data_IF_015308198609
#
_entry.id   IF_015308198609
#
_cell.length_a   1.000
_cell.length_b   1.000
_cell.length_c   1.000
_cell.angle_alpha   90.00
_cell.angle_beta   90.00
_cell.angle_gamma   90.00
#
_symmetry.space_group_name_H-M   'P 1'
#
loop_
_entity.id
_entity.type
_entity.pdbx_description
1 polymer ?
#
# COMPACT_ATOMS: atom_id res chain seq x y z
N UNK A 1 21.57 17.82 -4.37
CA UNK A 1 19.45 17.66 -5.03
C UNK A 1 18.93 16.29 -4.65
N UNK A 2 19.87 15.10 -5.09
CA UNK A 2 19.82 13.82 -5.63
C UNK A 2 19.66 12.76 -4.30
N UNK A 3 20.23 13.07 -3.09
CA UNK A 3 20.02 12.66 -2.08
C UNK A 3 19.07 12.83 -1.18
N UNK A 4 18.28 13.86 -1.26
CA UNK A 4 16.92 14.16 -0.77
C UNK A 4 15.71 13.52 -1.62
N UNK A 5 15.89 13.31 -3.22
CA UNK A 5 14.72 12.41 -3.99
C UNK A 5 14.54 11.13 -3.20
N UNK A 6 16.06 10.24 -3.19
CA UNK A 6 16.39 9.25 -2.88
C UNK A 6 15.78 8.60 -1.44
N UNK A 7 16.12 9.93 -0.74
CA UNK A 7 15.27 9.61 0.81
C UNK A 7 14.04 9.71 0.92
N UNK A 8 12.90 10.42 -0.12
CA UNK A 8 11.91 10.56 -0.17
C UNK A 8 11.25 9.44 -0.11
N UNK A 9 11.86 8.79 -1.49
CA UNK A 9 11.65 7.11 -2.28
C UNK A 9 11.98 6.06 -1.23
N UNK A 10 12.73 6.30 -0.44
CA UNK A 10 12.73 4.96 0.58
C UNK A 10 11.86 5.55 1.76
N UNK A 11 11.81 6.58 2.11
CA UNK A 11 10.84 6.88 3.34
C UNK A 11 9.35 6.28 2.89
N UNK A 12 9.13 6.66 1.28
CA UNK A 12 7.93 6.77 0.83
C UNK A 12 7.29 4.91 1.40
N UNK A 13 8.56 4.12 0.29
CA UNK A 13 8.25 2.37 0.38
C UNK A 13 8.69 2.14 1.72
N UNK A 14 9.42 2.59 2.78
CA UNK A 14 8.97 1.78 3.92
C UNK A 14 7.34 2.24 4.31
N UNK A 15 7.12 3.27 4.77
CA UNK A 15 5.54 3.76 4.47
C UNK A 15 4.43 3.00 4.02
N UNK A 16 4.59 2.56 2.77
CA UNK A 16 3.56 1.77 2.08
C UNK A 16 3.81 0.36 2.46
N UNK A 17 4.90 -0.36 2.89
CA UNK A 17 5.34 -1.04 3.47
C UNK A 17 4.39 -1.87 4.55
N UNK A 18 4.90 -0.88 5.80
CA UNK A 18 4.21 -0.84 7.00
C UNK A 18 2.80 -0.94 7.01
N UNK A 19 2.19 0.10 5.89
CA UNK A 19 0.62 0.13 5.89
C UNK A 19 -0.06 -0.92 5.04
N UNK A 20 0.88 -1.39 4.10
CA UNK A 20 0.81 -3.07 3.69
C UNK A 20 0.42 -4.00 4.42
N UNK A 21 1.48 -4.39 5.62
CA UNK A 21 1.65 -5.68 6.54
C UNK A 21 0.37 -4.88 7.56
N UNK A 22 0.48 -3.85 7.82
CA UNK A 22 -0.72 -3.46 9.09
C UNK A 22 -1.70 -3.89 8.66
N UNK A 23 -2.02 -3.70 7.72
CA UNK A 23 -3.75 -3.57 6.65
C UNK A 23 -3.88 -5.51 6.48
N UNK A 24 -3.11 -6.11 6.52
CA UNK A 24 -3.00 -7.62 5.45
C UNK A 24 -2.83 -8.02 7.23
N UNK A 25 -2.82 -7.54 8.12
CA UNK A 25 -2.66 -8.78 9.64
C UNK A 25 -4.40 -8.15 10.28
N UNK A 26 -4.81 -7.05 9.92
CA UNK A 26 -6.00 -6.40 10.82
C UNK A 26 -7.34 -7.46 9.74
N UNK A 27 -6.89 -7.65 8.66
CA UNK A 27 -7.69 -8.77 7.36
C UNK A 27 -7.93 -9.76 8.06
N UNK A 28 -6.59 -10.47 8.67
CA UNK A 28 -6.18 -12.20 9.42
C UNK A 28 -7.32 -11.92 11.18
N UNK A 29 -6.82 -11.05 11.60
CA UNK A 29 -7.10 -10.47 13.47
C UNK A 29 -8.35 -9.98 13.69
N UNK A 30 -8.61 -9.10 13.01
CA UNK A 30 -9.88 -8.16 13.07
C UNK A 30 -11.09 -8.56 12.49
N UNK A 31 -11.01 -9.32 11.25
CA UNK A 31 -12.12 -9.11 10.20
C UNK A 31 -12.57 -10.39 9.87
N UNK A 32 -13.80 -11.11 9.77
CA UNK A 32 -14.09 -12.58 10.02
C UNK A 32 -14.54 -12.52 8.31
N UNK A 33 -13.76 -12.87 7.38
CA UNK A 33 -13.07 -13.10 5.89
C UNK A 33 -13.17 -14.13 5.78
N UNK A 34 -14.67 -15.00 5.64
CA UNK A 34 -14.38 -16.58 4.78
C UNK A 34 -13.15 -16.59 3.53
N UNK A 35 -12.44 -17.64 3.87
CA UNK A 35 -11.21 -17.59 2.24
C UNK A 35 -11.47 -19.17 2.34
N UNK A 36 -11.89 -19.56 0.80
CA UNK A 36 -12.17 -20.88 0.83
C UNK A 36 -11.19 -21.73 -0.45
N UNK A 37 -10.37 -20.57 -0.62
CA UNK A 37 -9.04 -21.39 -1.65
C UNK A 37 -8.15 -20.38 -1.48
N UNK A 38 -6.74 -20.74 -2.26
CA UNK A 38 -5.30 -19.68 -2.28
C UNK A 38 -5.69 -18.35 -3.28
N UNK A 39 -6.57 -18.40 -4.27
CA UNK A 39 -6.96 -17.19 -4.94
C UNK A 39 -7.31 -16.67 -3.91
N UNK A 40 -8.16 -16.33 -3.44
CA UNK A 40 -9.11 -15.41 -2.10
C UNK A 40 -8.07 -15.18 -1.72
N UNK A 41 -7.03 -15.64 -0.91
CA UNK A 41 -6.02 -15.45 0.51
C UNK A 41 -4.95 -14.57 -0.65
N UNK A 42 -4.35 -14.68 -1.96
CA UNK A 42 -4.10 -13.88 -2.60
C UNK A 42 -4.47 -12.62 -3.31
N UNK A 43 -5.77 -12.71 -3.59
CA UNK A 43 -6.71 -11.04 -3.67
C UNK A 43 -6.62 -10.46 -2.42
N UNK A 44 -6.83 -11.26 -1.16
CA UNK A 44 -6.79 -10.65 -0.01
C UNK A 44 -5.27 -9.75 0.50
N UNK A 45 -4.40 -10.75 0.17
CA UNK A 45 -2.94 -10.03 0.48
C UNK A 45 -2.96 -8.89 -0.56
N UNK A 46 -3.00 -8.99 -2.06
CA UNK A 46 -2.44 -7.83 -2.81
C UNK A 46 -3.49 -6.41 -2.83
N UNK A 47 -4.89 -6.70 -1.76
CA UNK A 47 -5.85 -5.95 -1.70
C UNK A 47 -5.31 -4.20 -0.92
N UNK A 48 -4.26 -4.13 -0.14
CA UNK A 48 -3.65 -2.95 0.77
C UNK A 48 -2.86 -2.11 -0.36
N UNK A 49 -2.13 -2.72 -1.65
CA UNK A 49 -1.92 -2.27 -2.80
C UNK A 49 -2.73 -1.74 -3.84
N UNK A 50 -4.07 -2.18 -3.86
CA UNK A 50 -5.10 -1.53 -4.79
C UNK A 50 -5.57 -0.18 -4.24
N UNK A 51 -5.83 -0.07 -2.63
CA UNK A 51 -5.93 1.50 -2.39
C UNK A 51 -4.00 2.61 -2.56
N UNK A 52 -2.93 1.86 -2.26
CA UNK A 52 -1.73 2.47 -2.34
C UNK A 52 -1.36 2.96 -3.89
N UNK A 53 -1.77 2.11 -4.62
CA UNK A 53 -2.25 2.59 -6.56
C UNK A 53 -3.14 3.84 -6.70
N UNK A 54 -4.27 3.46 -6.13
CA UNK A 54 -5.26 4.41 -6.28
C UNK A 54 -4.73 6.07 -5.79
N UNK A 55 -4.45 5.69 -4.70
CA UNK A 55 -4.16 7.02 -3.84
C UNK A 55 -2.43 7.66 -4.81
N UNK A 56 -1.83 6.85 -5.12
CA UNK A 56 -0.39 7.31 -5.87
C UNK A 56 -0.75 7.74 -6.88
N UNK A 57 -1.82 6.71 -7.71
CA UNK A 57 -2.26 7.51 -9.07
C UNK A 57 -2.69 8.66 -9.15
N UNK A 58 -4.12 9.27 -7.95
CA UNK A 58 -3.82 10.69 -7.70
C UNK A 58 -3.31 11.83 -7.93
N UNK A 59 -1.99 11.55 -7.14
CA UNK A 59 -0.88 11.49 -7.14
C UNK A 59 -0.16 12.52 -7.92
N UNK A 60 -0.27 11.44 -9.17
CA UNK A 60 0.24 12.06 -10.56
C UNK A 60 0.10 12.96 -11.05
N UNK A 61 -1.45 13.43 -10.51
CA UNK A 61 -2.49 14.49 -11.17
C UNK A 61 -1.94 15.76 -10.14
N UNK A 62 -0.99 15.50 -8.77
CA UNK A 62 -1.49 16.90 -8.59
C UNK A 62 -0.16 17.68 -8.47
N UNK A 63 -0.13 18.85 -9.24
CA UNK A 63 0.46 19.79 -9.71
C UNK A 63 1.38 20.35 -8.31
N UNK A 64 2.83 20.01 -8.42
CA UNK A 64 3.70 21.05 -7.55
C UNK A 64 3.87 22.44 -7.67
N UNK A 65 2.85 22.95 -6.41
CA UNK A 65 2.77 24.66 -6.91
C UNK A 65 4.01 25.17 -6.23
N UNK A 66 4.86 25.66 -7.40
CA UNK A 66 5.91 26.30 -6.46
C UNK A 66 5.64 27.65 -6.30
#
# INVERSE_FOLDING_TARGET
MRNKRLKAISFLLIATLLMWVKTYVIYKSSFNIKIENFMQEFILFINPLSFLLFIFGIGLFLKEKN
#
